data_IF_166263105508
#
_entry.id   IF_166263105508
#
_cell.length_a   1.000
_cell.length_b   1.000
_cell.length_c   1.000
_cell.angle_alpha   90.00
_cell.angle_beta   90.00
_cell.angle_gamma   90.00
#
_symmetry.space_group_name_H-M   'P 1'
#
loop_
_entity.id
_entity.type
_entity.pdbx_description
1 polymer ?
#
# COMPACT_ATOMS: atom_id res chain seq x y z
N UNK A 1 19.28 -9.86 9.08
CA UNK A 1 17.44 -10.55 8.87
C UNK A 1 16.77 -10.97 9.92
N UNK A 2 15.87 -10.49 10.65
CA UNK A 2 14.74 -10.82 11.88
C UNK A 2 13.80 -11.70 11.32
N UNK A 3 13.66 -12.84 11.98
CA UNK A 3 12.54 -13.90 11.79
C UNK A 3 11.10 -13.25 11.92
N UNK A 4 10.87 -12.32 12.06
CA UNK A 4 9.55 -11.45 12.37
C UNK A 4 9.40 -11.21 10.63
N UNK A 5 10.77 -10.51 10.04
CA UNK A 5 10.23 -9.98 8.78
C UNK A 5 10.26 -10.91 7.53
N UNK A 6 10.99 -11.66 8.15
CA UNK A 6 10.76 -13.43 7.32
C UNK A 6 9.40 -13.94 7.43
N UNK A 7 8.82 -13.92 8.12
CA UNK A 7 7.08 -14.56 8.97
C UNK A 7 6.42 -13.55 7.66
N UNK A 8 6.06 -12.25 8.32
CA UNK A 8 5.75 -11.39 7.36
C UNK A 8 5.78 -11.44 6.14
N UNK A 9 6.87 -11.50 5.48
CA UNK A 9 6.94 -11.16 4.21
C UNK A 9 6.58 -12.88 3.24
N UNK A 10 6.35 -14.06 4.00
CA UNK A 10 6.07 -15.15 3.99
C UNK A 10 4.63 -15.29 3.64
N UNK A 11 3.77 -14.74 5.30
CA UNK A 11 2.42 -14.23 4.30
C UNK A 11 2.10 -13.74 3.99
N UNK A 12 2.27 -11.90 3.49
CA UNK A 12 2.15 -11.32 2.20
C UNK A 12 2.07 -11.93 1.16
N UNK A 13 3.44 -12.84 0.80
CA UNK A 13 3.75 -13.25 -0.45
C UNK A 13 2.01 -14.65 -0.73
N UNK A 14 1.91 -15.03 0.52
CA UNK A 14 0.58 -16.03 0.18
C UNK A 14 -0.83 -15.64 -0.17
N UNK A 15 -0.86 -14.65 1.11
CA UNK A 15 -2.12 -13.78 1.07
C UNK A 15 -2.73 -12.85 -0.23
N UNK A 16 -1.40 -12.31 -1.09
CA UNK A 16 -1.50 -11.54 -2.10
C UNK A 16 -1.45 -12.84 -3.02
N UNK A 17 -0.52 -13.58 -3.43
CA UNK A 17 -1.03 -14.69 -4.59
C UNK A 17 -2.40 -15.25 -4.16
N UNK A 18 -3.02 -15.46 -3.24
CA UNK A 18 -4.04 -15.81 -2.85
C UNK A 18 -5.30 -14.86 -3.26
N UNK A 19 -5.17 -13.59 -3.14
CA UNK A 19 -5.85 -12.19 -3.36
C UNK A 19 -5.80 -11.91 -5.20
N UNK A 20 -4.60 -12.25 -5.97
CA UNK A 20 -4.47 -12.45 -7.45
C UNK A 20 -5.34 -13.66 -7.83
N UNK A 21 -5.66 -14.80 -7.30
CA UNK A 21 -6.18 -15.94 -8.07
C UNK A 21 -7.64 -15.65 -7.60
N UNK A 22 -7.71 -15.23 -6.56
CA UNK A 22 -9.60 -14.12 -5.87
C UNK A 22 -9.49 -13.09 -7.48
N UNK A 23 -9.14 -12.38 -7.48
CA UNK A 23 -9.26 -11.18 -8.25
C UNK A 23 -9.24 -11.97 -9.84
N UNK A 24 -8.32 -12.61 -10.35
CA UNK A 24 -8.33 -13.37 -11.64
C UNK A 24 -9.85 -14.40 -11.97
N UNK A 25 -10.24 -14.90 -10.94
CA UNK A 25 -11.20 -15.97 -10.99
C UNK A 25 -12.81 -15.75 -10.52
N UNK A 26 -12.70 -15.07 -9.44
CA UNK A 26 -13.87 -14.70 -8.74
C UNK A 26 -14.72 -12.97 -8.54
N UNK A 27 -13.54 -12.39 -9.37
CA UNK A 27 -13.97 -10.90 -9.39
C UNK A 27 -15.85 -11.02 -10.18
N UNK A 28 -16.59 -10.78 -10.06
CA UNK A 28 -17.67 -10.47 -10.21
C UNK A 28 -17.89 -9.66 -12.21
N UNK A 29 -18.61 -9.99 -12.74
CA UNK A 29 -18.27 -8.86 -14.10
C UNK A 29 -18.90 -7.43 -14.19
N UNK A 30 -19.66 -6.89 -12.75
CA UNK A 30 -20.04 -5.61 -12.19
C UNK A 30 -18.65 -4.99 -11.76
N UNK A 31 -17.50 -5.82 -11.16
CA UNK A 31 -16.55 -5.13 -10.91
C UNK A 31 -15.91 -4.20 -12.20
N UNK A 32 -16.22 -4.59 -13.33
CA UNK A 32 -15.72 -3.47 -14.78
C UNK A 32 -14.18 -3.69 -14.18
N UNK A 33 -13.75 -2.28 -15.02
CA UNK A 33 -12.22 -1.98 -14.98
C UNK A 33 -11.47 -2.02 -13.66
N UNK A 34 -11.93 -2.14 -12.78
CA UNK A 34 -11.62 -1.87 -11.64
C UNK A 34 -11.05 -2.94 -11.01
N UNK A 35 -11.50 -3.96 -11.05
CA UNK A 35 -10.52 -5.41 -11.26
C UNK A 35 -8.57 -5.51 -11.46
N UNK A 36 -8.28 -4.81 -12.05
CA UNK A 36 -6.87 -4.28 -12.92
C UNK A 36 -6.40 -3.13 -11.96
N UNK A 37 -7.04 -2.67 -11.59
CA UNK A 37 -6.59 -1.08 -10.57
C UNK A 37 -5.84 -2.62 -9.21
N UNK A 38 -7.33 -2.69 -8.73
CA UNK A 38 -7.20 -4.15 -7.38
C UNK A 38 -5.68 -5.06 -7.78
N UNK A 39 -5.43 -5.65 -8.51
CA UNK A 39 -4.20 -6.40 -9.42
C UNK A 39 -3.11 -5.87 -9.23
N UNK A 40 -3.36 -4.58 -9.91
CA UNK A 40 -1.78 -3.88 -10.20
C UNK A 40 -1.46 -3.58 -8.13
N UNK A 41 -2.06 -3.26 -7.87
CA UNK A 41 -2.14 -2.69 -6.54
C UNK A 41 -1.43 -4.31 -5.37
N UNK A 42 -2.02 -5.13 -5.50
CA UNK A 42 -1.80 -6.74 -5.22
C UNK A 42 -0.32 -7.22 -5.83
N UNK A 43 0.12 -6.94 -6.95
CA UNK A 43 1.23 -6.83 -7.84
C UNK A 43 2.33 -6.31 -7.20
N UNK A 44 1.93 -4.87 -6.99
CA UNK A 44 2.83 -3.95 -5.84
C UNK A 44 3.45 -4.36 -4.94
N UNK A 45 2.34 -4.79 -4.16
CA UNK A 45 2.38 -5.20 -2.79
C UNK A 45 3.47 -6.00 -2.64
N UNK A 46 3.63 -7.50 -3.50
CA UNK A 46 4.46 -8.82 -3.88
C UNK A 46 5.23 -8.23 -4.02
N UNK A 47 5.81 -7.08 -5.10
CA UNK A 47 7.05 -6.65 -5.31
C UNK A 47 7.63 -5.79 -4.09
N UNK A 48 7.49 -5.37 -3.71
CA UNK A 48 7.35 -4.77 -2.38
C UNK A 48 8.23 -5.54 -1.06
N UNK A 49 7.24 -6.44 -1.18
CA UNK A 49 7.66 -7.54 -0.33
C UNK A 49 8.73 -8.31 -0.35
N UNK A 50 8.89 -8.91 -1.84
CA UNK A 50 10.04 -9.41 -2.47
C UNK A 50 11.07 -8.34 -2.28
N UNK A 51 11.56 -6.85 -2.28
CA UNK A 51 12.16 -6.70 -2.13
C UNK A 51 12.71 -5.88 -1.17
N UNK A 52 11.90 -5.70 -0.08
CA UNK A 52 11.80 -6.01 1.74
C UNK A 52 12.61 -6.37 1.56
N UNK A 53 12.98 -7.93 1.82
CA UNK A 53 13.46 -8.92 2.02
C UNK A 53 14.88 -8.48 2.55
N UNK A 54 15.84 -8.85 0.42
CA UNK A 54 16.64 -8.60 0.55
C UNK A 54 17.05 -6.82 0.82
N UNK A 55 16.64 -5.90 0.90
CA UNK A 55 16.97 -5.18 1.11
C UNK A 55 17.22 -4.43 2.42
N UNK A 56 17.07 -5.06 3.26
CA UNK A 56 17.06 -5.48 4.65
C UNK A 56 17.55 -3.94 5.53
N UNK A 57 16.07 -3.31 4.77
CA UNK A 57 16.60 -1.32 5.38
C UNK A 57 16.25 -1.44 6.84
N UNK A 58 17.28 -0.66 7.34
CA UNK A 58 17.03 -0.24 8.97
C UNK A 58 16.70 1.40 9.04
N UNK A 59 15.88 1.78 9.24
CA UNK A 59 15.34 2.83 9.77
C UNK A 59 15.82 3.74 11.22
N UNK A 60 16.34 4.63 11.93
CA UNK A 60 16.93 5.39 12.47
C UNK A 60 17.06 6.94 12.65
N UNK A 61 16.27 7.35 13.80
CA UNK A 61 16.43 8.45 14.18
C UNK A 61 17.36 9.00 15.66
N UNK A 62 18.22 9.64 15.20
CA UNK A 62 19.13 10.54 16.57
C UNK A 62 19.19 11.39 16.49
N UNK A 63 19.27 11.98 17.57
CA UNK A 63 18.94 13.89 17.71
C UNK A 63 18.53 14.33 16.62
N UNK A 64 19.00 15.13 16.41
CA UNK A 64 18.07 15.74 15.12
C UNK A 64 18.56 15.63 13.64
N UNK A 65 18.41 14.43 13.66
CA UNK A 65 18.85 14.04 12.03
C UNK A 65 17.84 12.30 11.95
N UNK A 66 17.66 11.88 10.98
CA UNK A 66 17.27 11.09 10.45
C UNK A 66 17.99 10.13 9.31
N UNK A 67 18.40 8.95 9.59
CA UNK A 67 19.18 8.32 9.06
C UNK A 67 18.03 6.52 8.45
N UNK A 68 18.45 6.56 7.13
CA UNK A 68 17.86 4.91 6.86
C UNK A 68 19.01 4.47 6.04
N UNK A 69 19.92 3.34 6.30
CA UNK A 69 21.10 2.74 5.98
C UNK A 69 20.43 1.46 5.48
N UNK A 70 21.45 0.59 4.90
CA UNK A 70 21.75 -1.01 4.55
C UNK A 70 22.54 -1.25 5.16
N UNK A 71 23.56 -2.35 6.29
CA UNK A 71 24.92 -2.84 6.31
C UNK A 71 25.40 -3.53 5.85
N UNK A 72 26.72 -3.22 5.09
CA UNK A 72 27.51 -3.89 4.31
C UNK A 72 28.08 -4.82 4.50
N UNK A 73 27.59 -6.21 4.86
CA UNK A 73 28.52 -7.26 4.94
C UNK A 73 29.69 -7.37 4.72
N UNK A 74 30.81 -7.70 5.12
CA UNK A 74 32.32 -7.80 4.15
C UNK A 74 32.34 -9.14 2.90
N UNK A 75 30.91 -10.09 3.36
CA UNK A 75 30.67 -10.87 2.19
C UNK A 75 29.83 -10.18 1.44
N UNK A 76 29.34 -9.05 1.36
CA UNK A 76 28.31 -8.71 0.73
C UNK A 76 28.39 -8.76 -1.20
N UNK A 77 27.41 -9.17 -1.68
CA UNK A 77 28.04 -9.07 -3.20
C UNK A 77 28.07 -7.59 -3.80
N UNK A 78 26.98 -6.79 -2.84
CA UNK A 78 26.74 -5.02 -3.40
C UNK A 78 27.71 -4.38 -2.95
N UNK A 79 28.48 -3.35 -3.85
CA UNK A 79 29.81 -2.42 -3.39
C UNK A 79 28.61 -1.43 -2.71
N UNK A 80 29.29 -0.58 -1.87
CA UNK A 80 28.48 0.41 -1.44
C UNK A 80 27.74 1.57 -2.24
N UNK A 81 27.85 1.80 -3.27
CA UNK A 81 27.30 2.78 -4.26
C UNK A 81 26.30 2.19 -4.69
N UNK A 82 26.02 0.68 -4.42
CA UNK A 82 25.05 0.04 -4.93
C UNK A 82 23.80 -0.53 -3.85
N UNK A 83 24.45 -0.08 -3.03
CA UNK A 83 23.81 -0.76 -1.81
C UNK A 83 22.52 0.73 -1.41
N UNK A 84 23.66 1.99 -1.23
CA UNK A 84 23.20 3.01 -1.75
C UNK A 84 22.04 3.66 -2.47
N UNK A 85 22.24 2.81 -4.09
CA UNK A 85 21.04 2.63 -5.21
C UNK A 85 19.90 1.72 -3.82
N UNK A 86 20.19 0.82 -3.86
CA UNK A 86 18.82 -0.09 -2.83
C UNK A 86 18.36 0.44 -1.66
N UNK A 87 18.70 1.63 -1.34
CA UNK A 87 18.20 2.33 0.26
C UNK A 87 16.98 3.29 -0.92
N UNK A 88 17.58 3.73 -1.86
CA UNK A 88 16.96 4.77 -2.62
C UNK A 88 16.07 4.20 -3.46
N UNK A 89 15.95 2.99 -4.02
CA UNK A 89 14.76 2.07 -4.43
C UNK A 89 13.75 1.82 -3.45
N UNK A 90 14.48 1.49 -2.12
CA UNK A 90 13.18 1.34 -1.30
C UNK A 90 12.49 2.28 -0.78
N UNK A 91 13.16 3.61 -0.70
CA UNK A 91 12.67 4.82 -0.45
C UNK A 91 11.69 5.23 -1.46
N UNK A 92 11.67 5.09 -2.84
CA UNK A 92 10.90 5.23 -3.99
C UNK A 92 9.66 4.55 -4.09
N UNK A 93 9.38 2.93 -3.63
CA UNK A 93 8.29 2.53 -3.83
C UNK A 93 7.74 2.70 -2.59
N UNK A 94 8.80 3.44 -1.39
CA UNK A 94 7.65 3.78 -0.62
C UNK A 94 6.95 5.01 -0.88
N UNK A 95 7.52 5.72 -1.61
CA UNK A 95 6.68 6.74 -1.65
C UNK A 95 5.98 6.96 -3.24
N UNK A 96 6.15 5.56 -3.42
CA UNK A 96 5.13 5.30 -4.54
C UNK A 96 3.44 4.95 -4.20
N UNK A 97 3.93 4.36 -3.08
CA UNK A 97 2.80 3.48 -2.20
C UNK A 97 1.63 4.64 -1.57
N UNK A 98 2.36 5.80 -1.33
CA UNK A 98 1.24 6.51 -0.74
C UNK A 98 0.42 7.24 -2.11
N UNK A 99 0.35 7.37 -3.17
CA UNK A 99 -0.64 7.50 -4.36
C UNK A 99 -1.39 6.80 -5.06
N UNK A 100 -0.93 5.30 -4.14
CA UNK A 100 -1.82 3.92 -4.81
C UNK A 100 -3.30 4.19 -4.16
N UNK A 101 -3.70 4.51 -3.36
CA UNK A 101 -5.16 4.92 -2.74
C UNK A 101 -5.59 6.27 -3.24
N UNK A 102 -4.90 6.94 -3.56
CA UNK A 102 -5.42 8.12 -4.33
C UNK A 102 -6.13 7.45 -5.77
N UNK A 103 -5.18 6.71 -6.03
CA UNK A 103 -5.69 6.25 -7.54
C UNK A 103 -6.56 5.75 -7.77
N UNK A 104 -6.93 4.62 -6.40
CA UNK A 104 -8.55 4.12 -6.18
C UNK A 104 -9.49 4.79 -5.78
N UNK A 105 -9.35 5.93 -5.06
CA UNK A 105 -10.64 7.06 -5.02
C UNK A 105 -10.77 7.55 -6.25
N UNK A 106 -10.21 7.98 -6.92
CA UNK A 106 -10.69 8.86 -8.16
C UNK A 106 -11.11 7.93 -9.36
N UNK A 107 -10.63 6.49 -9.36
CA UNK A 107 -11.16 5.40 -10.07
C UNK A 107 -12.79 5.37 -9.12
N UNK A 108 -12.73 5.53 -7.79
CA UNK A 108 -14.00 4.73 -7.59
C UNK A 108 -15.27 5.71 -7.51
N UNK A 109 -14.88 7.15 -7.59
CA UNK A 109 -15.73 8.48 -7.89
C UNK A 109 -15.80 7.93 -9.23
N UNK A 110 -14.81 8.12 -10.02
CA UNK A 110 -15.60 8.12 -11.46
C UNK A 110 -16.55 7.11 -11.53
N UNK A 111 -15.95 5.68 -11.30
CA UNK A 111 -17.68 4.20 -11.31
C UNK A 111 -18.70 5.04 -11.01
N UNK A 112 -19.14 5.52 -9.82
CA UNK A 112 -20.56 5.75 -9.09
C UNK A 112 -20.67 7.07 -9.47
N UNK A 113 -19.96 8.03 -10.45
CA UNK A 113 -20.53 9.87 -11.37
C UNK A 113 -20.28 9.17 -12.16
N UNK A 114 -21.04 9.16 -13.72
CA UNK A 114 -20.85 9.01 -14.47
C UNK A 114 -20.45 10.66 -15.43
N UNK A 115 -20.41 11.12 -14.98
CA UNK A 115 -20.04 12.69 -15.61
C UNK A 115 -18.88 12.74 -15.26
N UNK A 116 -18.29 12.45 -14.04
CA UNK A 116 -16.57 12.36 -13.87
C UNK A 116 -16.26 11.30 -14.12
N UNK A 117 -16.60 10.56 -14.50
CA UNK A 117 -16.02 8.92 -15.03
C UNK A 117 -15.70 9.20 -16.43
N UNK A 118 -16.94 9.33 -17.68
CA UNK A 118 -16.35 9.80 -18.62
C UNK A 118 -15.50 10.67 -18.86
N UNK A 119 -15.18 11.95 -18.06
CA UNK A 119 -14.26 13.28 -18.33
C UNK A 119 -12.96 12.80 -17.39
N UNK A 120 -12.96 11.77 -16.61
CA UNK A 120 -11.62 11.73 -16.19
C UNK A 120 -10.85 10.30 -15.71
N UNK A 121 -12.26 9.15 -16.01
CA UNK A 121 -11.48 7.23 -15.89
C UNK A 121 -11.89 6.57 -16.75
N UNK A 122 -12.43 7.46 -17.94
CA UNK A 122 -12.74 6.59 -19.51
C UNK A 122 -11.70 5.91 -20.03
N UNK A 123 -12.14 5.12 -20.84
CA UNK A 123 -11.38 5.04 -22.08
C UNK A 123 -9.59 4.75 -21.74
N UNK A 124 -9.23 5.18 -22.32
CA UNK A 124 -7.54 5.28 -22.34
C UNK A 124 -6.96 6.23 -21.21
N UNK A 125 -8.08 6.86 -20.36
CA UNK A 125 -7.63 7.91 -19.31
C UNK A 125 -7.58 7.01 -17.96
N UNK A 126 -8.03 5.82 -17.95
CA UNK A 126 -8.26 4.79 -16.87
C UNK A 126 -6.09 4.58 -16.80
N UNK A 127 -5.76 4.39 -17.77
CA UNK A 127 -4.14 3.85 -17.86
C UNK A 127 -3.46 4.88 -17.13
N UNK A 128 -3.84 6.69 -17.48
CA UNK A 128 -2.77 7.62 -16.22
C UNK A 128 -2.73 6.98 -14.62
N UNK A 129 -4.27 6.39 -14.06
CA UNK A 129 -3.72 6.09 -12.42
C UNK A 129 -2.90 4.92 -12.26
N UNK A 130 -2.42 4.33 -13.20
CA UNK A 130 -1.51 3.45 -13.34
C UNK A 130 0.00 4.23 -13.05
N UNK A 131 0.13 4.97 -13.75
CA UNK A 131 1.45 6.31 -13.98
C UNK A 131 1.65 6.80 -12.47
N UNK A 132 0.19 7.62 -12.19
CA UNK A 132 0.49 8.44 -10.50
C UNK A 132 1.19 7.76 -9.56
N UNK A 133 1.36 6.53 -9.41
CA UNK A 133 2.48 6.24 -8.22
C UNK A 133 3.67 6.21 -9.07
N UNK A 134 3.46 5.56 -9.83
CA UNK A 134 5.00 5.79 -10.53
C UNK A 134 5.63 7.04 -10.51
N UNK A 135 5.54 7.99 -11.01
CA UNK A 135 5.54 9.38 -10.60
C UNK A 135 5.93 9.89 -9.92
N UNK A 136 5.00 9.33 -8.52
CA UNK A 136 5.29 9.87 -7.15
C UNK A 136 6.56 9.41 -6.61
N UNK A 137 6.59 8.41 -6.76
CA UNK A 137 7.92 7.56 -6.62
C UNK A 137 9.14 7.99 -7.46
N UNK A 138 9.02 8.59 -8.40
CA UNK A 138 10.12 9.05 -9.56
C UNK A 138 10.12 10.57 -8.78
N UNK A 139 9.46 11.11 -8.14
CA UNK A 139 9.66 12.39 -7.54
C UNK A 139 10.45 12.25 -6.11
N UNK A 140 9.56 11.14 -5.29
CA UNK A 140 10.72 11.11 -4.25
C UNK A 140 11.95 10.88 -4.11
N UNK A 141 11.99 9.85 -5.11
CA UNK A 141 13.38 9.88 -5.09
C UNK A 141 14.37 10.52 -5.85
N UNK A 142 13.98 11.32 -6.75
CA UNK A 142 14.96 12.72 -6.90
C UNK A 142 15.08 13.50 -5.45
N UNK A 143 13.90 14.06 -4.66
CA UNK A 143 13.62 14.85 -3.56
C UNK A 143 15.25 13.92 -2.71
N UNK A 144 14.82 12.73 -2.75
CA UNK A 144 16.06 11.80 -1.88
C UNK A 144 17.34 11.74 -2.26
N UNK A 145 17.55 12.05 -3.35
CA UNK A 145 19.25 11.98 -4.45
C UNK A 145 19.58 13.60 -4.23
N UNK A 146 18.72 14.28 -4.14
CA UNK A 146 18.79 15.69 -4.56
C UNK A 146 19.62 16.43 -3.15
N UNK A 147 18.53 15.81 -1.83
CA UNK A 147 18.52 16.57 -0.94
C UNK A 147 19.24 15.77 0.61
N UNK A 148 19.14 14.58 0.34
CA UNK A 148 19.05 13.18 1.84
C UNK A 148 20.63 12.29 1.36
N UNK A 149 21.43 12.56 0.43
CA UNK A 149 22.18 11.79 -0.40
C UNK A 149 23.69 11.94 0.49
N UNK A 150 23.98 10.72 0.96
CA UNK A 150 25.57 10.89 1.93
C UNK A 150 26.21 12.50 1.88
N UNK A 151 26.77 12.55 2.67
CA UNK A 151 27.83 13.72 2.51
C UNK A 151 28.73 13.81 3.57
N UNK A 152 29.66 14.32 4.14
CA UNK A 152 30.80 13.94 5.03
C UNK A 152 30.57 14.95 6.21
N UNK A 153 29.27 15.87 6.17
CA UNK A 153 29.14 16.53 7.36
C UNK A 153 27.75 15.77 8.47
N UNK A 154 27.07 14.71 7.04
CA UNK A 154 26.48 13.98 8.31
C UNK A 154 26.98 12.58 8.74
N UNK A 155 28.44 12.68 7.52
CA UNK A 155 28.81 10.96 7.73
C UNK A 155 29.81 11.27 9.19
N UNK A 156 30.16 12.74 9.75
CA UNK A 156 31.11 13.01 11.10
C UNK A 156 30.09 13.30 12.41
N UNK A 157 28.71 13.77 12.20
CA UNK A 157 28.02 13.64 12.92
C UNK A 157 27.46 12.35 13.44
N UNK A 158 26.99 11.44 12.49
CA UNK A 158 26.39 10.20 12.56
C UNK A 158 27.21 9.30 13.29
N UNK A 159 28.79 8.80 12.69
CA UNK A 159 29.76 7.95 13.01
C UNK A 159 30.02 8.01 14.65
N UNK A 160 29.83 8.28 15.46
CA UNK A 160 29.51 7.71 16.82
C UNK A 160 28.47 6.94 17.21
N UNK A 161 27.61 7.62 17.05
CA UNK A 161 26.24 7.62 17.22
C UNK A 161 25.49 6.32 17.17
N UNK A 162 25.98 5.95 15.21
CA UNK A 162 25.40 4.78 14.61
C UNK A 162 26.34 3.53 15.51
N UNK A 163 27.75 4.41 15.17
CA UNK A 163 28.49 2.82 16.25
C UNK A 163 28.34 2.40 17.55
N UNK A 164 27.68 3.58 18.50
CA UNK A 164 27.16 3.36 19.82
C UNK A 164 25.86 2.31 19.89
N UNK A 165 24.96 2.51 18.74
CA UNK A 165 23.67 2.09 18.89
C UNK A 165 23.33 0.66 17.70
N UNK A 166 24.42 0.96 16.83
CA UNK A 166 24.12 -0.49 16.04
C UNK A 166 25.17 -1.34 15.89
N UNK A 167 26.79 -0.58 16.58
CA UNK A 167 27.51 -1.73 16.73
C UNK A 167 28.22 -1.73 15.58
N UNK A 168 28.13 -0.52 14.55
CA UNK A 168 28.86 -0.56 12.97
C UNK A 168 29.40 0.71 12.85
N UNK A 169 30.54 0.95 12.35
CA UNK A 169 30.87 1.70 11.70
C UNK A 169 30.94 2.14 10.49
N UNK A 170 30.63 3.83 10.56
CA UNK A 170 29.42 4.38 9.30
C UNK A 170 30.25 3.91 7.79
N UNK A 171 31.36 3.78 7.66
CA UNK A 171 31.91 2.97 6.18
C UNK A 171 31.76 1.68 5.70
N UNK A 172 30.91 1.13 6.60
CA UNK A 172 30.18 -0.22 6.16
C UNK A 172 28.95 0.09 6.16
N UNK A 173 28.02 0.92 6.35
CA UNK A 173 27.13 1.24 6.04
C UNK A 173 26.73 1.67 4.37
N UNK A 174 25.42 1.96 4.01
CA UNK A 174 24.86 2.88 2.51
C UNK A 174 24.12 3.32 3.06
N UNK A 175 23.75 4.42 3.22
CA UNK A 175 22.95 5.25 3.77
C UNK A 175 22.27 6.81 2.88
N UNK A 176 20.74 6.59 3.52
CA UNK A 176 20.23 8.03 3.10
C UNK A 176 19.78 8.60 4.34
N UNK A 177 20.36 9.59 4.37
CA UNK A 177 19.94 10.87 5.65
C UNK A 177 19.89 12.44 5.66
N UNK A 178 19.67 12.53 6.81
CA UNK A 178 19.52 14.17 6.71
C UNK A 178 19.55 14.74 7.99
N UNK A 179 20.50 15.62 8.74
CA UNK A 179 20.32 16.38 10.34
C UNK A 179 19.57 17.43 9.79
N UNK A 180 19.06 18.39 10.89
CA UNK A 180 17.95 19.25 10.48
C UNK A 180 18.71 20.64 11.02
N UNK A 181 19.21 20.17 11.72
CA UNK A 181 20.02 21.30 12.66
C UNK A 181 21.45 21.28 12.61
N UNK A 182 22.43 22.17 11.84
CA UNK A 182 23.95 22.44 11.95
C UNK A 182 24.18 23.21 13.18
N UNK A 183 25.25 22.40 14.18
CA UNK A 183 25.81 23.23 15.31
C UNK A 183 27.22 23.80 14.64
N UNK A 184 27.02 24.76 15.01
CA UNK A 184 28.32 25.91 14.65
C UNK A 184 29.00 25.55 16.11
N UNK A 185 30.01 26.44 15.85
CA UNK A 185 31.28 25.60 16.75
C UNK A 185 31.22 26.94 18.22
N UNK A 186 29.94 27.72 17.76
CA UNK A 186 29.82 28.77 19.16
C UNK A 186 28.46 28.05 20.00
N UNK A 187 28.19 27.03 19.39
CA UNK A 187 26.97 26.47 20.53
C UNK A 187 25.63 26.65 19.57
N UNK A 188 25.30 27.60 18.85
CA UNK A 188 24.17 27.94 18.06
C UNK A 188 23.71 27.24 17.28
N UNK A 189 22.81 26.91 17.19
CA UNK A 189 21.69 25.87 15.89
C UNK A 189 21.64 26.73 14.78
N UNK A 190 21.54 26.22 13.76
CA UNK A 190 21.06 26.91 12.59
C UNK A 190 20.69 25.80 11.88
N UNK A 191 19.10 26.12 11.42
CA UNK A 191 18.55 25.07 10.42
C UNK A 191 19.43 24.91 9.03
N UNK A 192 19.61 23.71 8.56
CA UNK A 192 19.53 22.64 7.48
C UNK A 192 18.49 23.17 6.73
N UNK A 193 18.97 24.24 5.83
CA UNK A 193 17.69 24.37 5.02
C UNK A 193 17.83 23.40 3.63
N UNK A 194 18.56 22.28 3.30
CA UNK A 194 17.94 21.42 2.17
C UNK A 194 17.66 20.28 3.06
N UNK A 195 17.64 19.93 4.08
CA UNK A 195 17.44 18.74 5.01
C UNK A 195 15.38 19.47 5.14
N UNK A 196 15.27 20.60 5.14
CA UNK A 196 13.98 21.45 5.55
C UNK A 196 13.59 21.49 4.24
N UNK A 197 14.19 21.77 3.46
CA UNK A 197 13.40 21.52 1.69
C UNK A 197 12.69 20.03 1.56
N UNK A 198 13.90 19.14 1.46
CA UNK A 198 13.54 17.70 1.10
C UNK A 198 12.10 17.35 2.20
N UNK A 199 12.62 17.01 3.62
CA UNK A 199 10.72 17.72 4.09
C UNK A 199 9.61 18.09 3.98
N UNK A 200 10.16 19.50 3.75
CA UNK A 200 8.80 20.23 3.36
C UNK A 200 7.85 19.51 1.69
N UNK A 201 8.68 19.08 1.25
CA UNK A 201 8.55 18.18 -0.03
C UNK A 201 7.87 16.68 -0.33
N UNK A 202 8.22 16.18 1.27
CA UNK A 202 7.38 14.83 1.81
C UNK A 202 6.19 15.06 2.39
N UNK A 203 5.77 16.19 3.00
CA UNK A 203 4.64 16.76 3.72
C UNK A 203 4.30 17.34 2.38
N UNK A 204 4.26 17.89 1.41
CA UNK A 204 3.37 18.14 0.28
C UNK A 204 2.84 17.00 -0.38
N UNK A 205 3.64 15.99 -0.72
CA UNK A 205 3.14 14.62 -1.32
C UNK A 205 2.12 14.31 -0.37
N UNK A 206 2.37 14.06 0.85
CA UNK A 206 1.74 13.17 1.77
C UNK A 206 0.23 13.71 2.19
N UNK A 207 0.65 15.14 2.11
CA UNK A 207 -1.22 16.17 2.14
C UNK A 207 -1.69 15.90 1.26
N UNK A 208 -1.09 16.36 -0.08
CA UNK A 208 -2.20 16.29 -1.62
C UNK A 208 -2.50 14.89 -1.56
N UNK A 209 -1.95 13.38 -1.31
CA UNK A 209 -2.41 12.16 -1.31
C UNK A 209 -3.51 12.39 -0.79
N UNK A 210 -3.42 12.42 0.77
CA UNK A 210 -4.19 12.24 2.02
C UNK A 210 -5.81 13.25 1.28
N UNK A 211 -5.29 14.31 0.95
CA UNK A 211 -6.70 15.43 0.99
C UNK A 211 -7.43 14.51 -0.28
N UNK A 212 -6.61 14.15 -1.45
CA UNK A 212 -7.11 13.34 -2.72
C UNK A 212 -8.19 11.72 -1.81
N UNK A 213 -7.35 11.39 -1.27
CA UNK A 213 -8.02 10.02 -0.77
C UNK A 213 -9.36 10.60 0.19
N UNK A 214 -9.34 10.86 1.53
CA UNK A 214 -10.10 12.12 1.70
C UNK A 214 -11.64 12.37 1.18
N UNK A 215 -10.86 13.64 0.14
CA UNK A 215 -12.18 14.34 -0.73
C UNK A 215 -12.85 13.31 -1.17
N UNK A 216 -11.98 12.37 -2.57
CA UNK A 216 -13.09 11.37 -3.14
C UNK A 216 -13.70 10.41 -2.30
N UNK A 217 -13.28 10.05 -1.14
CA UNK A 217 -13.87 8.97 -0.34
C UNK A 217 -15.06 9.82 0.30
N UNK A 218 -15.30 10.95 0.53
CA UNK A 218 -16.23 11.61 1.14
C UNK A 218 -17.32 11.69 -0.10
N UNK A 219 -16.97 12.33 -1.11
CA UNK A 219 -17.38 12.53 -2.64
C UNK A 219 -18.17 10.68 -2.61
N UNK A 220 -17.28 9.31 -2.94
CA UNK A 220 -17.95 8.67 -3.08
C UNK A 220 -18.69 8.13 -1.81
N UNK A 221 -18.62 8.41 -0.76
CA UNK A 221 -19.88 8.29 0.42
C UNK A 221 -21.13 9.02 0.32
N UNK A 222 -21.17 10.36 0.07
CA UNK A 222 -21.87 10.95 -0.42
C UNK A 222 -22.97 10.37 -1.33
N UNK A 223 -22.37 10.38 -2.37
CA UNK A 223 -22.85 10.07 -3.68
C UNK A 223 -23.35 8.17 -3.71
N UNK A 224 -22.76 7.59 -3.12
CA UNK A 224 -23.20 5.89 -2.50
C UNK A 224 -24.30 5.93 -1.81
N UNK A 225 -24.65 6.93 -0.88
CA UNK A 225 -25.67 6.84 0.53
C UNK A 225 -26.94 7.15 -0.55
N UNK A 226 -26.71 8.56 -1.18
CA UNK A 226 -27.91 9.01 -1.99
C UNK A 226 -28.59 8.19 -3.21
N UNK A 227 -27.62 7.59 -3.51
CA UNK A 227 -28.36 6.07 -4.26
C UNK A 227 -28.51 4.88 -3.83
N UNK A 228 -28.22 4.84 -2.90
CA UNK A 228 -28.73 3.73 -1.95
C UNK A 228 -29.97 3.48 -1.00
N UNK A 229 -30.13 5.07 0.01
CA UNK A 229 -31.02 5.34 0.33
C UNK A 229 -32.63 4.67 -0.69
N UNK A 230 -32.29 4.92 -1.74
CA UNK A 230 -33.35 4.23 -3.06
C UNK A 230 -33.85 2.81 -3.14
N UNK A 231 -32.70 1.95 -2.60
CA UNK A 231 -32.54 0.67 -3.01
C UNK A 231 -32.81 -0.04 -1.87
N UNK A 232 -33.64 -1.27 -1.46
CA UNK A 232 -33.88 -2.00 -0.02
C UNK A 232 -33.12 -3.04 0.08
N UNK A 233 -31.71 -2.61 -0.30
CA UNK A 233 -31.15 -4.34 0.20
C UNK A 233 -29.18 -3.26 -0.30
N UNK A 234 -28.90 -2.55 0.50
CA UNK A 234 -28.31 -1.72 -0.04
C UNK A 234 -26.64 -2.33 0.25
N UNK A 235 -26.48 -3.35 1.52
CA UNK A 235 -25.20 -4.00 1.83
C UNK A 235 -24.97 -5.05 0.80
N UNK A 236 -26.04 -5.96 0.24
CA UNK A 236 -25.77 -6.17 -0.70
C UNK A 236 -25.05 -5.81 -2.40
N UNK A 237 -24.70 -4.89 -2.24
CA UNK A 237 -24.36 -3.90 -3.58
C UNK A 237 -22.81 -3.97 -3.47
N UNK A 238 -22.55 -4.12 -4.63
CA UNK A 238 -21.27 -4.82 -4.82
C UNK A 238 -20.06 -2.93 -4.89
N UNK A 239 -20.80 -1.90 -5.32
CA UNK A 239 -20.19 -0.79 -5.08
C UNK A 239 -19.95 -0.22 -3.98
N UNK A 240 -20.95 -1.08 -2.74
CA UNK A 240 -20.73 -0.77 -1.41
C UNK A 240 -19.57 -1.29 -0.65
N UNK A 241 -19.27 -2.97 -1.20
CA UNK A 241 -18.50 -3.82 -0.72
C UNK A 241 -17.11 -3.30 -1.14
N UNK A 242 -17.19 -2.80 -2.39
CA UNK A 242 -15.91 -2.35 -2.74
C UNK A 242 -15.80 -0.78 -2.31
N UNK A 243 -16.51 0.06 -1.29
CA UNK A 243 -15.62 1.06 -0.88
C UNK A 243 -15.78 0.71 0.46
N UNK A 244 -16.69 0.17 1.28
CA UNK A 244 -15.67 -0.44 1.89
C UNK A 244 -14.46 -1.08 2.04
N UNK A 245 -14.55 -2.19 1.89
CA UNK A 245 -12.83 -2.55 0.97
C UNK A 245 -12.09 -2.00 0.95
N UNK A 246 -12.14 -0.79 -0.08
CA UNK A 246 -10.99 0.23 0.14
C UNK A 246 -10.58 1.12 1.08
N UNK A 247 -12.04 1.26 1.62
CA UNK A 247 -11.59 2.59 3.49
C UNK A 247 -10.91 1.65 4.28
N UNK A 248 -11.28 0.50 4.53
CA UNK A 248 -10.40 -0.20 5.36
C UNK A 248 -9.24 -1.03 4.63
N UNK A 249 -8.82 -1.23 3.39
CA UNK A 249 -7.45 -1.29 3.09
C UNK A 249 -6.86 -0.06 3.33
N UNK A 250 -7.22 1.27 2.82
CA UNK A 250 -6.64 2.37 3.45
C UNK A 250 -6.06 2.96 4.89
N UNK A 251 -6.95 2.58 5.39
CA UNK A 251 -6.80 2.71 6.66
C UNK A 251 -5.51 1.54 7.51
N UNK A 252 -5.29 1.11 6.40
CA UNK A 252 -4.13 0.29 7.09
C UNK A 252 -2.69 0.55 7.31
N UNK A 253 -2.28 1.27 5.87
CA UNK A 253 -0.86 1.93 5.69
C UNK A 253 -1.60 3.36 6.43
N UNK A 254 -2.35 3.63 6.52
CA UNK A 254 -2.18 5.07 7.00
C UNK A 254 -1.84 4.36 8.81
N UNK A 255 -2.72 3.89 9.59
CA UNK A 255 -2.06 3.33 10.94
C UNK A 255 -0.56 2.60 10.41
N UNK A 256 -0.02 1.74 9.90
CA UNK A 256 0.72 0.84 9.45
C UNK A 256 1.78 1.58 8.98
N UNK A 257 2.00 2.52 8.27
CA UNK A 257 3.16 3.12 7.82
C UNK A 257 3.08 4.87 7.57
N UNK A 258 2.02 5.88 7.02
CA UNK A 258 1.98 7.45 7.87
C UNK A 258 2.33 7.45 8.76
N UNK A 259 1.20 6.66 9.69
CA UNK A 259 1.63 7.18 11.50
C UNK A 259 2.53 7.14 11.75
N UNK A 260 3.53 5.66 11.80
CA UNK A 260 4.72 5.30 12.23
C UNK A 260 6.14 6.48 11.68
N UNK A 261 5.86 6.50 10.02
CA UNK A 261 6.64 7.24 9.30
C UNK A 261 6.66 8.63 9.64
N UNK A 262 5.75 9.66 10.03
CA UNK A 262 5.21 10.28 10.74
C UNK A 262 6.18 10.91 11.89
N UNK A 263 6.07 10.01 13.16
CA UNK A 263 6.35 10.51 14.10
C UNK A 263 8.57 10.05 13.69
N UNK A 264 8.63 9.19 12.60
CA UNK A 264 10.05 8.85 12.46
C UNK A 264 10.78 10.30 11.47
N UNK A 265 10.01 10.78 10.96
CA UNK A 265 10.45 12.29 10.83
C UNK A 265 10.60 13.58 11.95
N UNK A 266 9.14 13.54 12.62
CA UNK A 266 8.86 14.39 13.55
C UNK A 266 9.81 14.24 14.63
N UNK A 267 10.18 12.81 15.47
CA UNK A 267 10.93 13.10 16.27
C UNK A 267 12.69 14.07 16.21
N UNK A 268 13.32 13.78 14.93
CA UNK A 268 14.21 14.65 14.50
C UNK A 268 14.17 16.05 14.21
N UNK A 269 13.33 16.46 13.83
CA UNK A 269 12.97 17.86 13.79
C UNK A 269 12.48 18.61 14.97
N UNK A 270 12.32 17.94 15.61
CA UNK A 270 11.72 18.47 16.94
C UNK A 270 12.76 18.04 18.11
N UNK A 271 14.03 17.47 18.20
CA UNK A 271 15.29 16.82 18.76
C UNK A 271 14.94 15.83 19.56
N UNK A 272 14.15 15.37 19.51
CA UNK A 272 13.66 14.05 20.47
C UNK A 272 13.90 12.46 20.03
N UNK A 273 14.51 12.44 21.03
CA UNK A 273 15.01 10.75 20.84
C UNK A 273 14.09 9.93 21.59
N UNK A 274 13.68 9.06 20.78
CA UNK A 274 12.75 7.94 21.48
C UNK A 274 13.02 6.74 20.53
N UNK A 275 14.41 5.77 21.02
CA UNK A 275 14.99 4.58 21.08
C UNK A 275 13.76 3.47 20.81
N UNK A 276 12.80 3.26 20.97
CA UNK A 276 11.64 2.54 20.15
C UNK A 276 11.42 3.19 18.83
N UNK A 277 11.20 4.03 18.71
CA UNK A 277 10.33 4.66 17.66
C UNK A 277 11.02 3.95 16.28
N UNK A 278 12.15 4.27 16.21
CA UNK A 278 13.11 3.13 14.79
C UNK A 278 12.19 1.60 14.68
N UNK A 279 11.96 0.76 15.62
CA UNK A 279 11.99 -0.51 16.34
C UNK A 279 10.63 -0.67 16.04
N UNK A 280 9.89 0.43 15.99
CA UNK A 280 8.58 0.70 15.80
C UNK A 280 8.29 0.56 14.06
N UNK A 281 8.88 1.46 13.61
CA UNK A 281 8.75 2.10 12.32
C UNK A 281 8.89 0.67 11.35
N UNK A 282 9.80 -0.43 11.83
CA UNK A 282 10.45 -0.87 10.78
C UNK A 282 9.36 -1.75 11.09
N UNK A 283 9.03 -2.55 12.62
CA UNK A 283 8.41 -3.44 12.26
C UNK A 283 6.95 -3.02 11.91
N UNK A 284 6.12 -2.03 11.76
CA UNK A 284 4.74 -1.96 11.27
C UNK A 284 4.65 -1.68 9.94
N UNK A 285 6.02 -1.23 9.03
CA UNK A 285 5.96 -1.53 7.94
C UNK A 285 6.08 -2.80 6.92
N UNK A 286 7.55 -3.64 8.07
CA UNK A 286 7.07 -4.86 7.40
C UNK A 286 5.22 -5.46 7.72
N UNK A 287 4.82 -5.60 8.58
CA UNK A 287 3.26 -6.24 8.90
C UNK A 287 2.94 -5.58 7.57
N UNK A 288 2.65 -4.48 6.77
CA UNK A 288 1.59 -3.75 6.42
C UNK A 288 0.96 -4.63 5.23
N UNK A 289 1.98 -5.31 4.37
CA UNK A 289 1.54 -5.97 2.95
C UNK A 289 1.18 -7.03 3.18
N UNK A 290 1.29 -7.90 4.56
CA UNK A 290 0.66 -8.97 5.31
C UNK A 290 -0.93 -8.86 5.71
N UNK A 291 -1.11 -7.74 6.01
CA UNK A 291 -2.16 -6.96 6.44
C UNK A 291 -3.38 -6.51 5.40
N UNK A 292 -2.64 -5.75 4.55
CA UNK A 292 -3.51 -4.67 3.18
C UNK A 292 -4.67 -6.32 2.40
N UNK A 293 -4.31 -7.03 1.80
CA UNK A 293 -4.96 -8.33 1.28
C UNK A 293 -6.18 -8.42 2.08
N UNK A 294 -6.68 -8.83 2.99
CA UNK A 294 -6.90 -9.21 4.22
C UNK A 294 -8.80 -8.33 3.90
N UNK A 295 -9.16 -7.38 4.04
CA UNK A 295 -10.41 -6.35 3.66
C UNK A 295 -10.62 -7.13 2.78
N UNK A 296 -9.41 -6.99 1.62
CA UNK A 296 -10.44 -7.39 0.65
C UNK A 296 -11.23 -8.88 0.51
N UNK A 297 -9.88 -9.75 1.06
CA UNK A 297 -10.78 -11.18 0.84
C UNK A 297 -11.85 -11.04 1.50
N UNK A 298 -11.89 -10.52 3.22
CA UNK A 298 -13.21 -10.64 3.91
C UNK A 298 -14.32 -9.81 3.66
N UNK A 299 -14.06 -8.72 3.16
CA UNK A 299 -15.22 -7.95 3.11
C UNK A 299 -16.41 -8.20 1.49
N UNK A 300 -15.88 -8.03 0.37
CA UNK A 300 -16.31 -8.62 -0.84
C UNK A 300 -16.62 -10.01 -1.17
N UNK A 301 -18.31 -10.18 -1.62
CA UNK A 301 -18.73 -11.04 -0.43
C UNK A 301 -18.47 -12.33 -1.58
N UNK A 302 -17.77 -12.19 -2.77
CA UNK A 302 -17.32 -12.88 -4.03
C UNK A 302 -16.00 -14.04 -3.69
N UNK A 303 -15.50 -13.11 -3.24
CA UNK A 303 -14.13 -13.54 -2.79
C UNK A 303 -14.08 -14.02 -1.35
N UNK A 304 -14.86 -13.46 -0.14
CA UNK A 304 -15.15 -14.53 1.19
C UNK A 304 -15.66 -15.60 0.67
N UNK A 305 -17.20 -15.68 -0.07
CA UNK A 305 -17.42 -17.03 -0.83
C UNK A 305 -16.29 -18.20 -0.81
N UNK A 306 -15.46 -17.50 -2.27
CA UNK A 306 -14.56 -18.22 -2.75
C UNK A 306 -13.73 -18.67 -1.47
N UNK A 307 -13.12 -18.11 -1.15
CA UNK A 307 -12.24 -18.19 0.14
C UNK A 307 -12.55 -19.51 1.39
N UNK A 308 -14.25 -19.61 1.97
CA UNK A 308 -14.36 -20.26 2.53
C UNK A 308 -14.68 -21.85 1.70
N UNK A 309 -15.18 -21.60 0.72
CA UNK A 309 -15.21 -22.72 -0.18
C UNK A 309 -13.84 -23.55 -0.27
N UNK A 310 -12.87 -23.08 -0.52
CA UNK A 310 -11.52 -23.03 -0.76
C UNK A 310 -10.93 -23.62 0.63
N UNK A 311 -11.08 -23.18 1.67
CA UNK A 311 -10.63 -23.56 2.92
C UNK A 311 -11.34 -24.76 3.22
N UNK A 312 -12.96 -24.89 2.87
CA UNK A 312 -13.63 -26.47 3.49
C UNK A 312 -13.18 -27.48 2.62
N UNK A 313 -13.04 -27.39 1.22
CA UNK A 313 -12.23 -28.40 0.57
C UNK A 313 -10.87 -28.49 1.03
N UNK A 314 -9.56 -27.80 1.32
CA UNK A 314 -8.63 -28.15 2.10
C UNK A 314 -8.78 -29.03 3.12
N UNK A 315 -9.59 -28.43 3.83
CA UNK A 315 -10.52 -29.62 5.70
C UNK A 315 -10.65 -30.64 5.18
N UNK A 316 -11.19 -30.68 3.81
CA UNK A 316 -11.97 -32.12 3.86
C UNK A 316 -13.19 -32.32 4.74
N UNK A 317 -14.14 -31.36 4.96
CA UNK A 317 -15.60 -31.22 5.48
C UNK A 317 -16.46 -31.36 4.64
N UNK A 318 -16.94 -32.33 4.85
CA UNK A 318 -18.01 -33.02 3.95
C UNK A 318 -18.88 -31.43 3.41
N UNK A 319 -19.17 -31.33 1.94
CA UNK A 319 -19.83 -30.43 1.36
C UNK A 319 -20.69 -30.17 1.89
N UNK A 320 -21.50 -29.53 2.59
CA UNK A 320 -23.28 -28.68 2.35
C UNK A 320 -23.39 -28.37 1.13
N UNK A 321 -24.47 -28.80 0.43
CA UNK A 321 -25.03 -28.55 -0.28
C UNK A 321 -25.64 -27.10 -0.99
N UNK A 322 -24.72 -26.29 -1.40
CA UNK A 322 -24.89 -24.85 -1.85
C UNK A 322 -25.66 -25.18 -3.54
N UNK A 323 -26.59 -25.61 -3.74
CA UNK A 323 -27.18 -25.83 -5.17
C UNK A 323 -26.48 -24.35 -6.42
N UNK A 324 -26.05 -24.99 -7.19
CA UNK A 324 -26.37 -23.71 -7.77
C UNK A 324 -27.55 -23.92 -8.61
N UNK A 325 -27.95 -22.68 -8.51
CA UNK A 325 -29.44 -22.25 -8.89
C UNK A 325 -29.12 -21.76 -10.58
N UNK A 326 -28.26 -22.39 -10.98
CA UNK A 326 -28.35 -22.26 -12.64
C UNK A 326 -29.89 -22.52 -13.39
N UNK A 327 -30.35 -21.49 -14.05
CA UNK A 327 -31.36 -21.65 -14.74
C UNK A 327 -31.27 -22.98 -16.00
N UNK A 328 -32.16 -23.75 -15.18
CA UNK A 328 -32.18 -24.85 -16.00
C UNK A 328 -34.47 -24.48 -15.77
N UNK A 329 -34.53 -24.42 -17.04
CA UNK A 329 -35.56 -24.12 -17.86
C UNK A 329 -36.76 -25.08 -17.70
N UNK A 330 -37.79 -25.14 -17.02
CA UNK A 330 -39.23 -26.01 -17.00
C UNK A 330 -39.37 -26.24 -18.37
N UNK A 331 -38.40 -27.92 -19.21
CA UNK A 331 -39.29 -28.32 -20.22
C UNK A 331 -40.01 -29.92 -19.34
N UNK A 332 -41.01 -29.48 -19.66
CA UNK A 332 -41.98 -30.37 -18.83
C UNK A 332 -43.61 -30.57 -19.38
N UNK A 333 -44.61 -31.26 -20.27
CA UNK A 333 -43.84 -32.47 -20.67
C UNK A 333 -45.23 -32.85 -21.22
N UNK A 334 -45.38 -33.88 -22.40
CA UNK A 334 -46.09 -34.20 -23.27
C UNK A 334 -47.37 -34.34 -22.93
N UNK A 335 -48.62 -34.09 -23.56
CA UNK A 335 -49.48 -34.49 -24.00
C UNK A 335 -50.89 -34.38 -25.16
N UNK A 336 -50.23 -35.16 -26.23
CA UNK A 336 -50.96 -35.84 -27.47
C UNK A 336 -52.91 -35.94 -26.97
N UNK A 337 -53.56 -34.99 -26.84
CA UNK A 337 -55.03 -36.01 -27.23
C UNK A 337 -55.71 -35.55 -28.17
N UNK A 338 -56.63 -36.19 -29.21
CA UNK A 338 -57.70 -36.13 -29.90
C UNK A 338 -58.68 -35.18 -29.52
N UNK A 339 -59.01 -33.98 -30.61
CA UNK A 339 -60.41 -33.54 -30.26
C UNK A 339 -61.10 -33.49 -31.77
N UNK A 340 -62.31 -34.31 -31.48
CA UNK A 340 -63.20 -34.72 -32.62
C UNK A 340 -63.92 -33.30 -32.99
N UNK A 341 -64.17 -33.12 -33.93
CA UNK A 341 -65.71 -32.71 -34.95
C UNK A 341 -66.69 -32.54 -33.73
N UNK A 342 -67.30 -30.99 -34.40
CA UNK A 342 -69.05 -30.95 -33.82
C UNK A 342 -69.29 -29.40 -33.93
N UNK A 343 -69.85 -28.66 -34.65
CA UNK A 343 -71.18 -28.43 -35.09
C UNK A 343 -70.52 -27.67 -36.13
#
# INVERSE_FOLDING_TARGET
MSIYQLVCTIISFILNSFLVWLILRHSPKQTGKYKWLMLYTTCFEMFWGAFDLPAEIIAHSVGCAFIVFRVNHPDSLLSSDQSSWVVLVYTAIFGASMALFASHFIYRYGSIDSNFGNKFTSGSKFGVLFFIPVVTGVWWSTVVRVWFWPNRDMDEYTRNLIREQVGVGIENISYIGAKFYNKNGNGTETFNIPAWIGVCQMWFMVIASMTCVFGFGAFCYFRLSSQLSLVSNSANNLQVQLFYALVLQTAIPLILMHFPITIYFLCPMLDLDFDFASAFVASTITLYPAVDPLPSILIIKNYRRATIYSFRRLICLPGGKYAARSTATVHSNNGRSFSKTVN
#
